data_IF_750270268902
#
_entry.id   IF_750270268902
#
_cell.length_a   1.000
_cell.length_b   1.000
_cell.length_c   1.000
_cell.angle_alpha   90.00
_cell.angle_beta   90.00
_cell.angle_gamma   90.00
#
_symmetry.space_group_name_H-M   'P 1'
#
loop_
_entity.id
_entity.type
_entity.pdbx_description
1 polymer ?
#
# COMPACT_ATOMS: atom_id res chain seq x y z
N UNK A 1 21.28 -11.74 13.86
CA UNK A 1 19.76 -11.52 14.76
C UNK A 1 20.02 -10.37 14.41
N UNK A 2 18.79 -9.98 14.40
CA UNK A 2 18.35 -8.59 13.72
C UNK A 2 17.83 -8.55 15.49
N UNK A 3 18.73 -7.23 15.82
CA UNK A 3 18.42 -6.40 17.10
C UNK A 3 16.87 -5.93 16.76
N UNK A 4 15.84 -6.28 17.55
CA UNK A 4 14.85 -5.26 17.19
C UNK A 4 14.72 -4.29 18.19
N UNK A 5 15.36 -2.93 17.23
CA UNK A 5 15.49 -1.66 18.16
C UNK A 5 13.57 -1.38 18.09
N UNK A 6 13.51 -0.86 19.06
CA UNK A 6 12.17 -0.12 19.04
C UNK A 6 11.79 1.22 18.50
N UNK A 7 11.23 1.77 17.82
CA UNK A 7 11.08 2.55 16.69
C UNK A 7 9.96 3.03 16.85
N UNK A 8 9.69 4.97 16.76
CA UNK A 8 8.63 5.60 16.52
C UNK A 8 7.96 5.61 15.39
N UNK A 9 6.49 6.25 15.41
CA UNK A 9 5.97 6.82 13.78
C UNK A 9 5.77 7.79 14.66
N UNK A 10 5.80 8.74 13.71
CA UNK A 10 5.59 10.26 13.62
C UNK A 10 4.80 10.80 12.66
N UNK A 11 3.64 11.22 12.91
CA UNK A 11 2.85 11.94 11.31
C UNK A 11 2.29 13.15 11.77
N UNK A 12 2.24 13.80 11.12
CA UNK A 12 1.39 15.52 11.43
C UNK A 12 0.12 15.41 11.19
N UNK A 13 -0.14 15.87 11.54
CA UNK A 13 -2.03 15.89 11.47
C UNK A 13 -2.45 17.52 12.04
N UNK A 14 -3.85 17.47 11.64
CA UNK A 14 -4.34 18.62 12.39
C UNK A 14 -4.85 18.00 13.87
N UNK A 15 -4.97 19.47 14.36
CA UNK A 15 -5.66 19.04 15.62
C UNK A 15 -7.28 18.24 16.04
N UNK A 16 -8.01 18.92 15.14
CA UNK A 16 -9.11 18.68 15.35
C UNK A 16 -8.93 17.01 14.64
N UNK A 17 -8.52 16.55 13.97
CA UNK A 17 -8.81 15.18 13.20
C UNK A 17 -7.95 14.35 14.26
N UNK A 18 -7.04 14.94 15.12
CA UNK A 18 -6.48 14.00 15.83
C UNK A 18 -7.17 13.64 16.99
N UNK A 19 -8.29 14.63 17.77
CA UNK A 19 -9.29 14.55 18.81
C UNK A 19 -10.17 13.66 18.55
N UNK A 20 -10.87 13.82 17.39
CA UNK A 20 -12.08 12.97 16.80
C UNK A 20 -11.73 11.54 16.31
N UNK A 21 -10.81 11.32 16.32
CA UNK A 21 -10.19 9.85 16.23
C UNK A 21 -9.48 9.62 17.60
N UNK A 22 -9.24 10.22 18.46
CA UNK A 22 -8.89 9.81 19.90
C UNK A 22 -10.25 8.98 20.13
N UNK A 23 -11.72 10.27 20.72
CA UNK A 23 -12.46 9.77 20.67
C UNK A 23 -13.41 8.54 20.23
N UNK A 24 -12.91 8.35 19.02
CA UNK A 24 -13.77 7.12 18.25
C UNK A 24 -12.90 5.96 18.47
N UNK A 25 -11.16 6.06 19.00
CA UNK A 25 -11.00 4.68 19.71
C UNK A 25 -11.06 4.46 20.52
N UNK A 26 -11.08 5.54 21.58
CA UNK A 26 -11.57 5.54 22.64
C UNK A 26 -12.35 4.22 23.27
N UNK A 27 -13.87 5.21 22.65
CA UNK A 27 -15.02 4.20 22.29
C UNK A 27 -15.02 2.36 22.02
N UNK A 28 -13.92 2.73 20.90
CA UNK A 28 -13.56 0.71 20.89
C UNK A 28 -12.58 0.48 21.37
N UNK A 29 -12.10 0.76 22.94
CA UNK A 29 -11.01 0.55 23.90
C UNK A 29 -9.62 0.75 23.36
N UNK A 30 -9.16 1.61 22.68
CA UNK A 30 -8.10 1.42 21.37
C UNK A 30 -7.73 2.68 21.53
N UNK A 31 -6.45 3.11 22.36
CA UNK A 31 -5.48 3.93 22.50
C UNK A 31 -4.62 4.50 20.66
N UNK A 32 -4.93 5.23 19.94
CA UNK A 32 -4.05 5.50 19.02
C UNK A 32 -3.19 5.05 18.45
N UNK A 33 -2.31 4.66 19.15
CA UNK A 33 -0.88 4.20 19.02
C UNK A 33 -1.41 2.45 18.66
N UNK A 34 -2.44 1.38 19.47
CA UNK A 34 -2.71 0.39 19.10
C UNK A 34 -3.25 0.66 18.09
N UNK A 35 -3.58 1.64 17.29
CA UNK A 35 -4.90 1.47 16.05
C UNK A 35 -3.36 1.08 14.94
N UNK A 36 -2.36 2.45 14.88
CA UNK A 36 -1.23 2.94 14.25
C UNK A 36 -0.71 1.00 14.06
N UNK A 37 -0.13 0.58 15.01
CA UNK A 37 0.66 -0.52 15.16
C UNK A 37 -0.54 -1.64 14.43
N UNK A 38 -1.64 -2.04 14.42
CA UNK A 38 -2.25 -2.79 13.99
C UNK A 38 -2.40 -2.34 12.46
N UNK A 39 -2.68 -1.27 12.13
CA UNK A 39 -2.14 -0.36 10.54
C UNK A 39 -1.04 -1.40 10.26
N UNK A 40 -0.27 -1.07 10.42
CA UNK A 40 1.25 -1.11 10.01
C UNK A 40 1.29 -2.81 9.93
N UNK A 41 0.97 -3.51 11.09
CA UNK A 41 0.75 -5.08 10.76
C UNK A 41 0.22 -5.61 9.45
N UNK A 42 -1.04 -4.95 9.58
CA UNK A 42 -1.94 -5.46 8.26
C UNK A 42 -1.64 -5.32 6.60
N UNK A 43 -0.59 -4.04 6.77
CA UNK A 43 -0.01 -2.90 5.43
C UNK A 43 1.10 -4.07 4.95
N UNK A 44 1.86 -4.93 6.24
CA UNK A 44 2.94 -5.64 6.03
C UNK A 44 2.69 -7.34 6.29
N UNK A 45 1.67 -7.81 6.39
CA UNK A 45 1.05 -9.26 5.96
C UNK A 45 -0.28 -8.86 4.47
N UNK A 46 -0.67 -8.03 4.58
CA UNK A 46 -1.65 -8.39 3.40
C UNK A 46 -1.15 -7.23 2.09
N UNK A 47 -0.61 -6.61 1.99
CA UNK A 47 0.34 -5.90 1.21
C UNK A 47 -1.22 -4.67 0.63
N UNK A 48 -2.04 -4.19 1.26
CA UNK A 48 -3.20 -3.46 1.11
C UNK A 48 -3.86 -3.04 2.58
N UNK A 49 -4.18 -1.63 2.12
CA UNK A 49 -4.67 -0.38 3.58
C UNK A 49 -5.91 -1.18 3.53
N UNK A 50 -6.52 -0.98 4.62
CA UNK A 50 -7.97 -1.18 5.27
C UNK A 50 -9.09 -0.28 4.75
N UNK A 51 -8.92 0.58 3.50
CA UNK A 51 -9.25 1.80 2.86
C UNK A 51 -9.54 1.40 1.24
N UNK A 52 -10.42 1.18 0.69
CA UNK A 52 -10.06 1.01 -1.12
C UNK A 52 -9.44 2.55 -1.02
N UNK A 53 -8.13 2.48 -1.84
CA UNK A 53 -6.87 3.11 -2.38
C UNK A 53 -7.63 3.12 -3.99
N UNK A 54 -8.72 4.38 -4.61
CA UNK A 54 -8.90 4.32 -5.51
C UNK A 54 -8.07 4.90 -6.57
N UNK A 55 -7.14 6.02 -6.15
CA UNK A 55 -6.13 6.12 -7.28
C UNK A 55 -4.61 5.39 -7.24
N UNK A 56 -4.36 4.86 -8.52
CA UNK A 56 -3.49 4.34 -9.09
C UNK A 56 -2.13 5.04 -8.38
N UNK A 57 -1.15 4.43 -8.36
CA UNK A 57 0.24 5.22 -7.62
C UNK A 57 0.88 5.95 -8.75
N UNK A 58 2.02 6.43 -8.97
CA UNK A 58 2.45 6.72 -10.29
C UNK A 58 3.29 5.94 -11.25
N UNK A 59 3.65 4.81 -10.27
CA UNK A 59 4.22 4.04 -11.68
C UNK A 59 2.71 2.91 -12.18
N UNK A 60 2.05 2.83 -11.41
CA UNK A 60 0.99 1.87 -12.17
C UNK A 60 0.35 3.13 -13.15
N UNK A 61 0.31 4.46 -13.02
CA UNK A 61 -0.22 5.97 -13.83
C UNK A 61 0.63 5.50 -15.36
N UNK A 62 1.72 5.76 -15.37
CA UNK A 62 2.69 5.54 -15.97
C UNK A 62 2.65 4.24 -16.77
N UNK A 63 2.12 3.02 -16.17
CA UNK A 63 2.44 1.93 -16.86
C UNK A 63 1.11 2.35 -18.04
N UNK A 64 -0.10 2.43 -17.45
CA UNK A 64 -1.45 2.58 -18.12
C UNK A 64 -1.45 3.71 -19.13
N UNK A 65 -0.86 4.81 -18.94
CA UNK A 65 -0.53 5.75 -19.78
C UNK A 65 0.47 5.26 -21.42
N UNK A 66 1.82 4.21 -21.21
CA UNK A 66 2.48 3.64 -21.63
C UNK A 66 1.63 2.57 -22.66
N UNK A 67 0.72 1.87 -22.06
CA UNK A 67 0.14 0.70 -22.67
C UNK A 67 -1.49 1.73 -23.88
N UNK A 68 -1.76 2.47 -22.76
CA UNK A 68 -2.81 3.29 -24.11
C UNK A 68 -2.21 4.29 -25.43
N UNK A 69 -0.69 4.56 -24.57
CA UNK A 69 0.04 4.99 -26.19
C UNK A 69 0.40 4.09 -26.95
N UNK A 70 -0.25 2.84 -26.95
CA UNK A 70 0.31 1.97 -27.72
C UNK A 70 1.82 1.27 -27.49
N UNK A 71 2.47 1.61 -26.72
CA UNK A 71 3.95 1.38 -26.55
C UNK A 71 4.03 -0.24 -25.86
N UNK A 72 2.80 -0.51 -25.72
CA UNK A 72 2.56 -2.23 -24.99
C UNK A 72 3.26 -3.05 -26.15
N UNK A 73 4.10 -3.95 -24.84
CA UNK A 73 4.43 -4.83 -26.23
C UNK A 73 3.17 -5.82 -26.40
N UNK A 74 3.35 -6.50 -27.94
CA UNK A 74 2.36 -7.25 -28.31
C UNK A 74 2.79 -8.45 -28.48
N UNK A 75 2.38 -9.43 -28.30
CA UNK A 75 2.72 -11.16 -28.59
C UNK A 75 1.37 -11.87 -29.77
N UNK A 76 2.12 -12.57 -30.52
CA UNK A 76 1.50 -13.20 -31.21
C UNK A 76 0.28 -14.93 -30.62
N UNK A 77 1.23 -15.21 -29.44
CA UNK A 77 0.45 -16.31 -29.27
C UNK A 77 0.57 -16.27 -27.36
N UNK A 78 -0.08 -17.04 -26.75
CA UNK A 78 -0.26 -16.76 -25.47
C UNK A 78 1.22 -17.56 -24.70
N UNK A 79 1.87 -18.33 -25.61
CA UNK A 79 3.10 -19.57 -25.40
C UNK A 79 4.51 -18.20 -25.91
N UNK A 80 4.04 -17.38 -26.70
CA UNK A 80 5.34 -16.29 -26.74
C UNK A 80 5.37 -14.94 -25.84
N UNK A 81 4.58 -14.73 -25.44
CA UNK A 81 4.44 -14.34 -23.78
C UNK A 81 4.62 -14.81 -22.63
N UNK A 82 3.98 -15.35 -22.75
CA UNK A 82 4.92 -16.60 -21.46
C UNK A 82 6.30 -16.86 -21.58
N UNK A 83 6.81 -17.22 -22.81
CA UNK A 83 8.05 -17.26 -22.76
C UNK A 83 9.04 -15.88 -22.28
N UNK A 84 8.31 -14.50 -22.62
CA UNK A 84 9.20 -13.58 -22.68
C UNK A 84 9.07 -13.14 -21.26
N UNK A 85 8.32 -13.41 -20.03
CA UNK A 85 7.67 -12.95 -18.69
C UNK A 85 8.44 -14.26 -18.32
N UNK A 86 8.99 -15.10 -18.45
CA UNK A 86 9.86 -16.23 -17.97
C UNK A 86 11.58 -15.48 -17.79
N UNK A 87 11.51 -15.27 -18.96
CA UNK A 87 13.22 -14.62 -19.64
C UNK A 87 13.91 -14.14 -18.23
N UNK A 88 13.02 -13.58 -17.69
CA UNK A 88 14.01 -12.44 -16.45
C UNK A 88 13.75 -13.12 -14.62
N UNK A 89 13.22 -14.13 -14.88
CA UNK A 89 13.27 -15.45 -13.53
C UNK A 89 14.60 -16.03 -13.30
#
# INVERSE_FOLDING_TARGET
MSTTADTYVRARIDTQTKERAAIALEAMGLSISDAIRLLMLRIADEHRLPFDVKVPNAATKKAIAELEAGKGKKFTSVDDLMADLRADD
#
